data_IF_356983352478
#
_entry.id   IF_356983352478
#
_cell.length_a   1.000
_cell.length_b   1.000
_cell.length_c   1.000
_cell.angle_alpha   90.00
_cell.angle_beta   90.00
_cell.angle_gamma   90.00
#
_symmetry.space_group_name_H-M   'P 1'
#
loop_
_entity.id
_entity.type
_entity.pdbx_description
1 polymer ?
#
# COMPACT_ATOMS: atom_id res chain seq x y z
N UNK A 1 -5.89 0.36 0.28
CA UNK A 1 -4.79 0.01 0.91
C UNK A 1 -5.68 -1.63 0.91
N UNK A 2 -6.45 -1.80 1.91
CA UNK A 2 -6.62 -3.61 1.94
C UNK A 2 -7.39 -3.89 0.82
N UNK A 3 -8.39 -2.98 0.21
CA UNK A 3 -9.31 -3.71 -0.98
C UNK A 3 -7.69 -4.12 -2.27
N UNK A 4 -6.82 -2.97 -2.67
CA UNK A 4 -5.99 -3.36 -3.38
C UNK A 4 -5.10 -4.12 -3.01
N UNK A 5 -4.97 -4.42 -1.94
CA UNK A 5 -3.92 -5.84 -1.84
C UNK A 5 -4.83 -7.13 -1.60
N UNK A 6 -5.88 -7.11 -1.33
CA UNK A 6 -7.14 -7.79 -1.73
C UNK A 6 -7.62 -8.49 -3.22
N UNK A 7 -7.53 -7.27 -4.63
CA UNK A 7 -7.88 -7.23 -5.73
C UNK A 7 -6.18 -8.03 -5.93
N UNK A 8 -4.93 -7.68 -5.72
CA UNK A 8 -3.74 -7.60 -5.95
C UNK A 8 -3.74 -9.29 -5.31
N UNK A 9 -3.55 -9.83 -4.25
CA UNK A 9 -3.53 -11.82 -4.09
C UNK A 9 -4.58 -11.91 -4.51
N UNK A 10 -5.89 -11.59 -4.99
CA UNK A 10 -7.21 -12.72 -4.91
C UNK A 10 -7.85 -13.16 -4.26
N UNK A 11 -6.94 -12.48 -2.82
CA UNK A 11 -8.29 -12.79 -1.27
C UNK A 11 -8.01 -12.33 -0.39
N UNK A 12 -9.05 -12.63 0.65
CA UNK A 12 -9.67 -11.87 1.70
C UNK A 12 -8.39 -12.10 2.23
N UNK A 13 -8.41 -11.62 3.93
CA UNK A 13 -8.10 -12.12 5.09
C UNK A 13 -8.39 -13.45 5.74
N UNK A 14 -7.72 -14.04 5.71
CA UNK A 14 -7.46 -15.77 6.16
C UNK A 14 -8.47 -16.21 5.22
N UNK A 15 -9.15 -15.94 4.30
CA UNK A 15 -9.58 -16.35 3.22
C UNK A 15 -9.24 -17.82 2.80
N UNK A 16 -10.14 -18.78 2.28
CA UNK A 16 -9.34 -19.93 1.60
C UNK A 16 -9.60 -20.33 -0.12
N UNK A 17 -8.67 -19.86 -0.78
CA UNK A 17 -8.84 -19.83 -2.23
C UNK A 17 -7.86 -20.06 -2.95
N UNK A 18 -8.44 -21.01 -4.10
CA UNK A 18 -7.23 -21.43 -5.18
C UNK A 18 -6.86 -20.47 -5.81
N UNK A 19 -7.30 -19.47 -6.16
CA UNK A 19 -6.74 -18.16 -6.55
C UNK A 19 -5.70 -17.02 -6.12
N UNK A 20 -4.96 -17.61 -4.80
CA UNK A 20 -4.53 -16.96 -3.92
C UNK A 20 -2.83 -16.67 -4.50
N UNK A 21 -2.54 -15.30 -4.87
CA UNK A 21 -0.87 -15.26 -5.43
C UNK A 21 0.58 -15.07 -4.41
N UNK A 22 -0.43 -14.18 -3.50
CA UNK A 22 0.67 -14.18 -2.39
C UNK A 22 -0.03 -13.75 -0.45
N UNK A 23 0.92 -13.82 -0.05
CA UNK A 23 0.71 -14.04 1.26
C UNK A 23 0.73 -12.67 2.28
N UNK A 24 -0.16 -12.22 3.32
CA UNK A 24 0.01 -10.61 3.94
C UNK A 24 0.84 -10.66 5.06
N UNK A 25 2.29 -10.14 5.24
CA UNK A 25 2.60 -10.40 6.20
C UNK A 25 3.64 -8.89 7.30
N UNK A 26 2.34 -8.62 7.69
CA UNK A 26 2.36 -7.71 8.52
C UNK A 26 2.13 -6.13 7.53
N UNK A 27 3.02 -5.38 8.47
CA UNK A 27 3.32 -3.79 7.46
C UNK A 27 3.97 -2.74 7.58
N UNK A 28 4.73 -1.82 7.28
CA UNK A 28 5.92 -0.91 7.92
C UNK A 28 4.81 0.42 7.88
N UNK A 29 4.98 1.02 9.35
CA UNK A 29 4.93 2.65 9.30
C UNK A 29 5.73 3.14 8.34
N UNK A 30 5.16 4.36 7.69
CA UNK A 30 5.54 5.10 6.90
C UNK A 30 5.08 6.61 6.69
N UNK A 31 5.59 7.44 6.80
CA UNK A 31 5.31 8.94 7.27
C UNK A 31 5.05 9.55 5.80
N UNK A 32 4.04 10.24 5.29
CA UNK A 32 4.39 10.66 4.06
C UNK A 32 3.75 12.49 4.21
N UNK A 33 3.99 12.77 3.38
CA UNK A 33 3.96 14.66 3.42
C UNK A 33 2.67 14.90 2.50
N UNK A 34 1.74 15.57 2.87
CA UNK A 34 0.45 15.96 2.35
C UNK A 34 0.30 17.15 2.20
N UNK A 35 -0.74 17.97 1.54
CA UNK A 35 -0.78 19.21 1.59
C UNK A 35 -1.77 19.78 2.84
N UNK A 36 -2.38 18.81 3.97
CA UNK A 36 -2.76 18.74 5.30
C UNK A 36 -1.66 18.47 6.18
N UNK A 37 -0.57 18.10 6.01
CA UNK A 37 0.61 17.91 7.02
C UNK A 37 1.24 16.49 6.88
N UNK A 38 1.88 15.88 7.70
CA UNK A 38 2.61 14.48 7.62
C UNK A 38 0.96 13.60 7.94
N UNK A 39 1.58 12.71 7.37
CA UNK A 39 0.31 11.30 7.25
C UNK A 39 1.06 9.94 7.47
N UNK A 40 0.68 9.32 9.06
CA UNK A 40 1.52 8.40 9.40
C UNK A 40 0.69 7.16 8.95
N UNK A 41 0.91 6.28 8.17
CA UNK A 41 0.30 5.11 7.63
C UNK A 41 1.56 3.69 7.85
N UNK A 42 0.58 2.90 7.67
CA UNK A 42 1.29 1.46 7.88
C UNK A 42 1.04 0.88 5.99
N UNK A 43 2.45 0.72 5.93
CA UNK A 43 2.05 0.14 4.50
C UNK A 43 2.38 -1.44 4.52
N UNK A 44 1.32 -2.71 3.99
CA UNK A 44 1.31 -3.83 3.82
C UNK A 44 2.56 -4.27 3.58
N UNK A 45 3.31 -5.26 3.99
CA UNK A 45 3.91 -6.04 3.40
C UNK A 45 3.17 -7.72 2.70
N UNK A 46 3.46 -7.98 1.18
CA UNK A 46 3.63 -8.84 0.83
C UNK A 46 5.06 -10.17 1.33
N UNK A 47 4.78 -11.30 1.35
CA UNK A 47 5.28 -12.09 1.67
C UNK A 47 6.61 -12.18 -0.31
N UNK A 48 5.28 -12.27 -1.51
CA UNK A 48 5.63 -11.98 -2.79
C UNK A 48 5.32 -11.23 -3.00
N UNK A 49 6.01 -10.08 -3.63
CA UNK A 49 5.28 -9.15 -4.78
C UNK A 49 4.88 -7.68 -3.90
N UNK A 50 6.06 -6.82 -3.81
CA UNK A 50 5.67 -5.68 -2.72
C UNK A 50 4.52 -4.84 -2.81
N UNK A 51 3.51 -4.80 -2.15
CA UNK A 51 2.60 -3.65 -2.31
C UNK A 51 2.77 -2.04 -1.65
N UNK A 52 2.48 -1.30 -3.21
CA UNK A 52 2.20 -0.20 -2.68
C UNK A 52 0.80 0.58 -3.19
N UNK A 53 0.67 1.65 -2.40
CA UNK A 53 -0.71 2.34 -3.09
C UNK A 53 -0.67 2.75 -3.98
N UNK A 54 -1.72 2.74 -5.25
CA UNK A 54 -1.50 3.41 -6.21
C UNK A 54 -1.09 5.19 -6.16
N UNK A 55 -1.88 5.79 -4.68
CA UNK A 55 -2.09 7.16 -4.90
C UNK A 55 -0.20 7.66 -4.09
N UNK A 56 0.75 6.31 -4.07
CA UNK A 56 2.34 6.84 -3.76
C UNK A 56 2.94 5.41 -4.45
N UNK A 57 3.89 6.83 -4.34
CA UNK A 57 5.25 6.32 -5.36
C UNK A 57 5.79 5.43 -4.53
N UNK A 58 6.21 4.43 -5.06
CA UNK A 58 7.43 3.70 -4.32
C UNK A 58 8.73 4.92 -4.28
N UNK A 59 9.09 4.94 -2.89
CA UNK A 59 10.47 5.75 -2.81
C UNK A 59 10.13 7.07 -2.08
N UNK A 60 9.18 7.96 -2.92
CA UNK A 60 8.75 9.37 -2.80
C UNK A 60 7.95 9.37 -1.30
N UNK A 61 8.20 10.66 -0.29
CA UNK A 61 7.59 10.87 0.53
C UNK A 61 6.68 12.08 0.55
N UNK A 62 6.21 12.73 -0.81
CA UNK A 62 5.47 13.89 -1.04
C UNK A 62 4.53 13.07 -1.88
N UNK A 63 2.71 13.46 -1.24
CA UNK A 63 1.96 13.30 -2.41
C UNK A 63 2.19 13.48 -3.58
N UNK A 64 1.15 13.05 -4.50
CA UNK A 64 1.36 13.39 -6.13
C UNK A 64 0.91 14.62 -5.87
N UNK A 65 0.20 15.42 -5.92
CA UNK A 65 -0.72 16.35 -5.36
C UNK A 65 0.57 17.80 -5.58
N UNK A 66 1.03 17.19 -4.46
CA UNK A 66 2.22 18.19 -4.00
C UNK A 66 3.37 18.76 -5.30
N UNK A 67 3.82 17.42 -6.01
CA UNK A 67 4.66 17.55 -7.05
C UNK A 67 4.32 18.00 -8.58
N UNK A 68 2.62 18.16 -8.44
CA UNK A 68 2.10 18.66 -9.70
C UNK A 68 1.69 20.14 -9.63
N UNK A 69 2.66 20.70 -8.45
CA UNK A 69 2.20 21.89 -8.05
C UNK A 69 3.53 22.81 -8.65
N UNK A 70 3.56 23.06 -9.99
CA UNK A 70 4.23 24.42 -11.02
C UNK A 70 3.84 24.65 -11.57
#
# INVERSE_FOLDING_TARGET
>A
MEAEVTARIGAGRYDRTANRTATRNGSRPRDGATRLGTLHRAIPKLRQGGAFPGFWEPRKRSEQALVSVI
#
